data_IF_412498827539
#
_entry.id   IF_412498827539
#
_cell.length_a   1.000
_cell.length_b   1.000
_cell.length_c   1.000
_cell.angle_alpha   90.00
_cell.angle_beta   90.00
_cell.angle_gamma   90.00
#
_symmetry.space_group_name_H-M   'P 1'
#
loop_
_entity.id
_entity.type
_entity.pdbx_description
1 polymer ?
#
# COMPACT_ATOMS: atom_id res chain seq x y z
N UNK A 1 -24.00 -17.95 39.82
CA UNK A 1 -23.40 -17.96 38.87
C UNK A 1 -22.32 -18.97 38.76
N UNK A 2 -22.56 -19.34 37.02
CA UNK A 2 -21.32 -20.65 36.79
C UNK A 2 -20.11 -20.14 35.96
N UNK A 3 -18.98 -20.45 36.69
CA UNK A 3 -18.10 -20.02 36.15
C UNK A 3 -17.86 -21.28 34.30
N UNK A 4 -17.33 -20.24 33.19
CA UNK A 4 -17.20 -21.29 31.98
C UNK A 4 -15.46 -21.34 32.11
N UNK A 5 -14.83 -22.82 31.84
CA UNK A 5 -13.32 -22.72 31.79
C UNK A 5 -12.99 -22.27 30.61
N UNK A 6 -11.73 -21.78 30.94
CA UNK A 6 -10.97 -21.17 29.78
C UNK A 6 -10.16 -21.81 29.52
N UNK A 7 -10.61 -22.85 28.65
CA UNK A 7 -9.79 -24.46 27.80
C UNK A 7 -9.32 -24.40 26.54
N UNK A 8 -9.79 -23.00 25.61
CA UNK A 8 -9.43 -22.70 24.15
C UNK A 8 -8.63 -22.05 23.80
N UNK A 9 -7.94 -21.08 25.02
CA UNK A 9 -6.70 -20.04 24.74
C UNK A 9 -5.25 -21.01 24.82
N UNK A 10 -5.07 -22.14 25.21
CA UNK A 10 -3.43 -22.47 25.40
C UNK A 10 -3.22 -23.64 24.00
N UNK A 11 -4.50 -23.95 23.16
CA UNK A 11 -4.45 -24.59 22.21
C UNK A 11 -3.92 -23.91 21.03
N UNK A 12 -4.34 -22.83 20.84
CA UNK A 12 -3.93 -21.98 19.47
C UNK A 12 -2.05 -21.57 19.68
N UNK A 13 -1.59 -21.14 20.55
CA UNK A 13 -0.75 -21.19 21.18
C UNK A 13 0.86 -22.03 20.57
N UNK A 14 0.46 -23.02 20.22
CA UNK A 14 1.64 -24.64 19.83
C UNK A 14 0.76 -24.27 18.76
N UNK A 15 -0.02 -24.30 18.07
CA UNK A 15 0.39 -24.27 16.53
C UNK A 15 1.09 -23.18 15.51
N UNK A 16 0.88 -22.27 16.00
CA UNK A 16 2.12 -20.84 15.73
C UNK A 16 3.37 -21.28 15.62
N UNK A 17 3.63 -21.81 15.98
CA UNK A 17 5.96 -21.96 15.71
C UNK A 17 5.89 -23.18 14.83
N UNK A 18 4.75 -23.71 14.87
CA UNK A 18 5.25 -25.13 13.92
C UNK A 18 4.99 -24.64 12.21
N UNK A 19 3.80 -23.52 12.10
CA UNK A 19 3.49 -22.78 10.71
C UNK A 19 4.69 -21.60 10.24
N UNK A 20 5.35 -21.24 11.14
CA UNK A 20 6.39 -20.42 11.07
C UNK A 20 7.63 -20.40 9.93
N UNK A 21 7.59 -21.75 10.05
CA UNK A 21 8.96 -22.37 9.56
C UNK A 21 8.72 -23.13 8.20
N UNK A 22 7.13 -23.46 8.05
CA UNK A 22 6.72 -23.61 6.87
C UNK A 22 6.29 -22.16 5.69
N UNK A 23 5.81 -21.77 6.47
CA UNK A 23 5.55 -20.15 5.84
C UNK A 23 6.66 -19.68 4.88
N UNK A 24 7.99 -19.54 5.11
CA UNK A 24 9.20 -18.93 4.75
C UNK A 24 9.73 -20.02 3.55
N UNK A 25 9.38 -21.45 3.37
CA UNK A 25 9.55 -21.88 2.40
C UNK A 25 8.80 -21.54 1.71
N UNK A 26 7.74 -21.79 1.68
CA UNK A 26 6.26 -21.39 0.74
C UNK A 26 6.53 -20.51 0.10
N UNK A 27 7.15 -19.20 0.98
CA UNK A 27 6.91 -17.74 0.68
C UNK A 27 8.05 -17.45 -0.46
N UNK A 28 8.72 -18.03 -0.57
CA UNK A 28 10.14 -18.24 -1.92
C UNK A 28 9.58 -18.36 -2.96
N UNK A 29 8.99 -19.82 -3.11
CA UNK A 29 8.11 -20.04 -4.17
C UNK A 29 6.95 -19.36 -4.67
N UNK A 30 6.30 -18.45 -3.90
CA UNK A 30 5.30 -17.75 -4.22
C UNK A 30 5.52 -16.28 -4.52
N UNK A 31 6.73 -15.97 -4.53
CA UNK A 31 7.67 -14.68 -4.90
C UNK A 31 7.78 -15.06 -6.38
N UNK A 32 8.24 -16.05 -6.35
CA UNK A 32 8.61 -16.63 -7.67
C UNK A 32 7.45 -16.87 -9.10
N UNK A 33 5.94 -17.07 -8.22
CA UNK A 33 5.31 -17.24 -9.34
C UNK A 33 4.14 -16.01 -9.19
N UNK A 34 4.14 -14.91 -8.04
CA UNK A 34 3.74 -13.68 -8.08
C UNK A 34 4.18 -12.58 -9.18
N UNK A 35 5.18 -12.78 -9.24
CA UNK A 35 6.77 -11.90 -10.34
C UNK A 35 5.41 -12.07 -12.16
N UNK A 36 5.12 -13.21 -12.22
CA UNK A 36 4.81 -13.31 -13.45
C UNK A 36 3.05 -13.02 -13.67
N UNK A 37 2.57 -12.97 -12.74
CA UNK A 37 1.31 -12.89 -12.29
C UNK A 37 -0.12 -12.35 -13.08
N UNK A 38 0.18 -11.22 -14.54
CA UNK A 38 -0.38 -10.69 -14.86
C UNK A 38 -0.02 -10.90 -16.46
N UNK A 39 -0.63 -11.70 -17.61
CA UNK A 39 -0.45 -11.79 -18.37
C UNK A 39 -1.65 -9.96 -19.48
N UNK A 40 -0.52 -9.23 -19.75
CA UNK A 40 -1.87 -8.46 -20.54
C UNK A 40 -2.94 -8.44 -21.09
N UNK A 41 -4.14 -8.77 -21.26
CA UNK A 41 -5.37 -8.93 -21.99
C UNK A 41 -5.99 -7.72 -22.45
N UNK A 42 -5.75 -7.02 -23.56
CA UNK A 42 -6.66 -6.01 -23.59
C UNK A 42 -8.01 -6.05 -23.68
N UNK A 43 -8.33 -7.68 -24.27
CA UNK A 43 -9.92 -7.29 -23.96
C UNK A 43 -10.45 -7.07 -22.08
N UNK A 44 -9.27 -8.03 -21.66
CA UNK A 44 -10.33 -7.82 -20.29
C UNK A 44 -9.69 -6.05 -19.92
N UNK A 45 -8.63 -5.71 -20.20
CA UNK A 45 -8.54 -4.06 -19.78
C UNK A 45 -9.51 -3.06 -20.43
N UNK A 46 -9.85 -3.51 -21.58
CA UNK A 46 -11.46 -2.68 -22.67
C UNK A 46 -12.82 -2.68 -21.63
N UNK A 47 -12.77 -4.40 -20.84
CA UNK A 47 -14.16 -4.49 -19.91
C UNK A 47 -13.68 -3.34 -19.13
N UNK A 48 -12.57 -3.54 -18.42
CA UNK A 48 -12.72 -2.72 -16.72
C UNK A 48 -12.74 -1.37 -17.30
N UNK A 49 -12.57 -0.99 -18.56
CA UNK A 49 -12.13 0.66 -18.85
C UNK A 49 -13.87 0.67 -19.25
N UNK A 50 -14.15 -0.02 -19.47
CA UNK A 50 -15.65 0.21 -19.91
C UNK A 50 -16.71 0.36 -18.25
N UNK A 51 -16.35 -0.41 -17.32
CA UNK A 51 -16.88 -0.34 -15.85
C UNK A 51 -17.13 1.10 -15.35
N UNK A 52 -15.31 1.47 -15.27
CA UNK A 52 -14.75 2.46 -14.79
C UNK A 52 -15.58 3.78 -15.53
N UNK A 53 -15.69 3.64 -17.16
CA UNK A 53 -16.55 4.82 -17.55
C UNK A 53 -18.12 4.69 -17.19
N UNK A 54 -18.80 3.71 -16.69
CA UNK A 54 -20.04 3.46 -16.41
C UNK A 54 -19.96 4.32 -14.86
N UNK A 55 -19.27 3.94 -13.83
CA UNK A 55 -18.84 4.28 -12.88
C UNK A 55 -18.76 5.95 -12.88
N UNK A 56 -17.73 6.56 -13.04
CA UNK A 56 -17.14 7.57 -12.52
C UNK A 56 -17.76 8.64 -13.65
N UNK A 57 -17.85 8.25 -15.32
CA UNK A 57 -17.77 9.43 -16.72
C UNK A 57 -16.60 9.92 -16.45
N UNK A 58 -15.41 9.26 -16.76
CA UNK A 58 -14.12 9.99 -16.73
C UNK A 58 -13.82 10.59 -17.94
N UNK A 59 -13.05 11.48 -17.71
CA UNK A 59 -12.52 12.23 -18.57
C UNK A 59 -11.39 11.48 -19.57
N UNK A 60 -10.69 11.29 -18.63
CA UNK A 60 -9.18 10.61 -19.25
C UNK A 60 -9.53 8.72 -18.51
N UNK A 61 -8.78 8.22 -19.00
CA UNK A 61 -8.33 6.20 -18.17
C UNK A 61 -7.11 6.15 -18.89
N UNK A 62 -6.24 5.97 -17.89
CA UNK A 62 -4.33 6.03 -18.61
C UNK A 62 -4.06 5.03 -18.00
N UNK A 63 -3.62 4.20 -18.79
CA UNK A 63 -2.43 2.68 -18.25
C UNK A 63 -1.06 3.78 -18.53
N UNK A 64 -0.87 3.18 -16.92
CA UNK A 64 0.83 3.89 -16.54
C UNK A 64 1.61 2.69 -16.12
N UNK A 65 2.76 2.80 -15.83
CA UNK A 65 3.88 1.91 -15.49
C UNK A 65 4.11 0.58 -16.08
N UNK A 66 4.49 -0.43 -15.88
CA UNK A 66 5.30 -1.64 -16.81
C UNK A 66 3.99 -2.15 -17.98
N UNK A 67 3.12 -2.26 -17.64
CA UNK A 67 2.60 -2.43 -18.88
C UNK A 67 2.15 -1.54 -19.69
N UNK A 68 2.59 -0.13 -19.41
CA UNK A 68 1.99 1.09 -20.78
C UNK A 68 3.50 0.71 -21.29
N UNK A 69 4.74 0.44 -20.91
CA UNK A 69 6.21 0.49 -21.59
C UNK A 69 6.69 1.73 -21.27
N UNK A 70 6.43 2.21 -20.18
CA UNK A 70 6.45 3.06 -19.43
C UNK A 70 7.65 2.47 -18.45
N UNK A 71 8.55 3.68 -17.76
CA UNK A 71 9.37 2.94 -16.56
C UNK A 71 8.23 2.58 -15.60
N UNK A 72 8.67 1.49 -14.58
CA UNK A 72 8.37 0.09 -14.25
C UNK A 72 7.68 1.14 -12.22
N UNK A 73 6.68 1.18 -12.63
CA UNK A 73 5.96 1.79 -11.64
C UNK A 73 5.80 0.92 -10.35
N UNK A 74 6.16 -0.57 -10.35
CA UNK A 74 6.03 -1.41 -9.33
C UNK A 74 7.15 -2.50 -9.89
N UNK A 75 7.49 -3.37 -8.71
CA UNK A 75 7.95 -4.67 -9.33
C UNK A 75 7.18 -5.61 -9.29
N UNK A 76 5.84 -5.49 -9.40
CA UNK A 76 4.27 -6.45 -10.20
C UNK A 76 3.85 -5.74 -11.02
N UNK A 77 3.40 -6.86 -11.73
CA UNK A 77 2.75 -6.07 -13.09
C UNK A 77 1.65 -6.35 -12.41
N UNK A 78 0.79 -4.96 -12.78
CA UNK A 78 -0.25 -4.53 -12.16
C UNK A 78 -0.88 -4.09 -13.44
N UNK A 79 -2.25 -3.93 -13.56
CA UNK A 79 -2.94 -2.89 -14.51
C UNK A 79 -2.69 -1.30 -13.55
N UNK A 80 -2.04 -0.53 -13.90
CA UNK A 80 -1.94 1.07 -13.04
C UNK A 80 -2.68 1.77 -14.01
N UNK A 81 -3.81 2.27 -13.45
CA UNK A 81 -4.64 2.76 -13.88
C UNK A 81 -4.50 4.28 -13.49
N UNK A 82 -4.65 5.52 -14.09
CA UNK A 82 -5.01 6.87 -13.78
C UNK A 82 -6.34 7.20 -14.00
N UNK A 83 -7.49 7.21 -13.84
CA UNK A 83 -8.83 7.63 -14.30
C UNK A 83 -9.21 9.03 -13.50
N UNK A 84 -8.96 10.12 -14.95
CA UNK A 84 -9.29 11.03 -14.64
C UNK A 84 -10.49 11.85 -14.64
N UNK A 85 -11.10 12.56 -13.78
CA UNK A 85 -12.73 12.86 -14.09
C UNK A 85 -12.98 14.58 -14.54
N UNK A 86 -13.90 15.16 -14.67
CA UNK A 86 -14.03 16.55 -14.95
C UNK A 86 -13.95 17.48 -13.81
N UNK A 87 -15.27 16.66 -12.57
CA UNK A 87 -14.46 17.22 -11.20
C UNK A 87 -14.30 16.42 -10.35
N UNK A 88 -14.45 17.07 -9.09
CA UNK A 88 -14.21 15.62 -8.04
C UNK A 88 -14.80 14.93 -8.54
N UNK A 89 -13.76 13.24 -7.75
CA UNK A 89 -14.61 12.01 -8.54
C UNK A 89 -15.62 11.51 -7.84
N UNK A 90 -16.89 11.08 -8.07
CA UNK A 90 -17.59 11.13 -7.48
C UNK A 90 -18.46 9.84 -6.39
N UNK A 91 -17.01 8.93 -6.43
CA UNK A 91 -16.58 7.84 -5.97
C UNK A 91 -15.37 8.05 -5.23
N UNK A 92 -14.91 7.58 -3.45
CA UNK A 92 -13.24 7.32 -4.09
C UNK A 92 -12.62 5.80 -4.49
N UNK A 93 -11.49 5.97 -4.53
CA UNK A 93 -10.60 5.01 -5.39
C UNK A 93 -10.94 3.47 -4.72
N UNK A 94 -11.19 3.36 -3.53
CA UNK A 94 -11.90 1.83 -2.56
C UNK A 94 -12.72 1.45 -3.30
N UNK A 95 -13.68 2.47 -3.15
CA UNK A 95 -15.34 2.19 -3.55
C UNK A 95 -15.19 1.84 -5.12
N UNK A 96 -14.89 2.17 -5.99
CA UNK A 96 -14.71 1.65 -7.07
C UNK A 96 -13.58 0.56 -7.57
N UNK A 97 -12.54 0.01 -6.35
CA UNK A 97 -11.91 -0.91 -6.53
C UNK A 97 -13.07 -2.00 -6.15
N UNK A 98 -13.81 -1.50 -5.24
CA UNK A 98 -14.97 -2.87 -4.77
C UNK A 98 -16.17 -2.65 -5.76
N UNK A 99 -16.63 -1.69 -6.53
CA UNK A 99 -17.22 -2.20 -7.79
C UNK A 99 -16.86 -3.01 -8.67
N UNK A 100 -15.37 -2.51 -8.95
CA UNK A 100 -14.96 -3.64 -9.93
C UNK A 100 -14.81 -4.95 -9.36
N UNK A 101 -14.34 -5.14 -8.18
CA UNK A 101 -14.67 -6.75 -7.79
C UNK A 101 -16.08 -7.33 -7.96
N UNK A 102 -17.08 -6.28 -7.41
CA UNK A 102 -18.13 -6.95 -7.69
C UNK A 102 -18.87 -7.23 -8.91
N UNK A 103 -18.43 -6.77 -10.16
CA UNK A 103 -18.93 -6.73 -11.60
C UNK A 103 -18.04 -7.82 -11.69
N UNK A 104 -16.46 -8.57 -11.57
CA UNK A 104 -15.77 -9.45 -12.40
C UNK A 104 -15.83 -9.81 -10.71
N UNK A 105 -16.83 -11.07 -10.23
CA UNK A 105 -16.01 -11.66 -9.11
C UNK A 105 -15.26 -13.14 -9.45
N UNK A 106 -14.36 -12.86 -8.19
CA UNK A 106 -12.87 -13.88 -8.11
C UNK A 106 -12.37 -14.95 -8.65
N UNK A 107 -12.81 -15.38 -10.12
CA UNK A 107 -12.38 -15.66 -11.49
C UNK A 107 -11.62 -14.83 -12.31
N UNK A 108 -11.19 -13.94 -12.12
CA UNK A 108 -10.34 -12.73 -12.88
C UNK A 108 -8.81 -12.82 -12.20
N UNK A 109 -7.89 -13.04 -11.77
CA UNK A 109 -6.58 -12.75 -11.02
C UNK A 109 -6.15 -11.27 -11.28
N UNK A 110 -6.92 -10.87 -12.70
CA UNK A 110 -6.40 -9.44 -13.05
C UNK A 110 -7.28 -8.11 -11.94
N UNK A 111 -8.26 -8.62 -11.49
CA UNK A 111 -8.43 -7.85 -10.44
C UNK A 111 -8.00 -7.29 -9.21
N UNK A 112 -7.20 -8.24 -9.12
CA UNK A 112 -6.39 -8.79 -7.42
C UNK A 112 -5.02 -7.36 -7.75
N UNK A 113 -4.41 -6.83 -9.03
CA UNK A 113 -3.70 -6.38 -9.57
C UNK A 113 -3.93 -5.11 -10.13
N UNK A 114 -5.40 -4.15 -9.80
CA UNK A 114 -5.39 -3.30 -10.36
C UNK A 114 -5.17 -2.18 -9.18
N UNK A 115 -4.32 -1.48 -9.57
CA UNK A 115 -4.24 -0.13 -8.59
C UNK A 115 -4.99 1.06 -9.52
N UNK A 116 -5.91 1.82 -8.97
CA UNK A 116 -6.79 2.74 -9.27
C UNK A 116 -6.34 4.11 -8.77
N UNK A 117 -6.43 5.10 -9.57
CA UNK A 117 -6.02 6.47 -9.08
C UNK A 117 -6.92 6.98 -9.68
N UNK A 118 -7.98 7.74 -8.87
CA UNK A 118 -9.20 8.89 -9.11
C UNK A 118 -8.26 10.05 -8.81
N UNK A 119 -8.69 11.05 -9.90
CA UNK A 119 -8.29 12.58 -9.64
C UNK A 119 -9.41 13.39 -10.29
N UNK A 120 -9.25 14.66 -10.49
CA UNK A 120 -10.16 15.68 -10.69
C UNK A 120 -9.05 16.21 -11.97
N UNK A 121 -9.45 17.12 -12.93
CA UNK A 121 -9.16 17.79 -13.81
C UNK A 121 -8.33 18.88 -13.22
N UNK A 122 -8.47 19.46 -12.04
CA UNK A 122 -8.21 20.72 -11.36
C UNK A 122 -6.57 19.68 -10.54
N UNK A 123 -6.87 18.53 -10.19
CA UNK A 123 -5.75 17.75 -9.42
C UNK A 123 -4.53 17.42 -10.19
N UNK A 124 -5.34 17.25 -11.45
CA UNK A 124 -3.93 16.92 -12.61
C UNK A 124 -3.29 18.54 -12.84
N UNK A 125 -4.27 19.37 -13.11
CA UNK A 125 -3.35 21.17 -13.21
C UNK A 125 -2.63 21.12 -11.57
N UNK A 126 -2.82 21.38 -10.60
CA UNK A 126 -2.13 21.13 -9.44
C UNK A 126 -0.78 20.87 -9.93
N UNK A 127 0.06 22.02 -9.63
CA UNK A 127 1.65 21.78 -9.91
C UNK A 127 2.28 21.02 -8.33
N UNK A 128 1.88 20.55 -7.26
CA UNK A 128 2.53 19.95 -6.51
C UNK A 128 2.03 18.35 -6.30
N UNK A 129 0.89 17.94 -7.41
CA UNK A 129 0.76 16.46 -7.66
C UNK A 129 1.55 15.98 -9.03
N UNK A 130 2.65 15.78 -8.88
CA UNK A 130 3.88 14.92 -9.62
C UNK A 130 3.52 13.84 -10.04
N UNK A 131 3.07 13.14 -9.43
CA UNK A 131 2.48 11.96 -9.48
C UNK A 131 1.38 11.72 -10.76
N UNK A 132 0.86 12.10 -10.96
CA UNK A 132 -0.60 12.15 -11.70
C UNK A 132 -0.08 12.81 -13.20
N UNK A 133 0.74 14.15 -12.94
CA UNK A 133 1.79 14.42 -14.40
C UNK A 133 2.82 13.53 -14.89
N UNK A 134 3.53 12.40 -14.16
CA UNK A 134 3.98 11.49 -14.72
C UNK A 134 3.36 10.19 -15.17
N UNK A 135 2.46 9.96 -14.33
CA UNK A 135 1.25 8.92 -15.21
C UNK A 135 0.69 9.30 -16.49
N UNK A 136 0.35 10.51 -16.63
CA UNK A 136 0.12 10.78 -17.95
C UNK A 136 1.03 11.33 -19.31
N UNK A 137 2.10 11.79 -18.57
CA UNK A 137 3.38 11.90 -19.63
C UNK A 137 3.89 10.33 -19.91
N UNK A 138 3.83 9.26 -19.21
CA UNK A 138 4.29 8.15 -19.90
C UNK A 138 3.37 7.31 -20.20
N UNK A 139 1.92 7.29 -19.75
CA UNK A 139 1.27 6.22 -20.03
C UNK A 139 0.11 6.10 -21.01
N UNK A 140 -0.45 5.24 -21.36
CA UNK A 140 -0.71 4.72 -22.49
C UNK A 140 -2.51 5.91 -22.15
N UNK A 141 -2.81 6.23 -23.30
CA UNK A 141 -4.10 6.53 -23.10
C UNK A 141 -5.15 5.74 -23.54
N UNK A 142 -5.90 4.84 -22.93
CA UNK A 142 -7.00 3.85 -23.19
C UNK A 142 -8.52 4.35 -23.23
N UNK A 143 -9.15 5.62 -22.71
CA UNK A 143 -10.20 6.02 -23.07
C UNK A 143 -9.78 8.07 -23.14
N UNK A 144 -10.26 8.34 -23.67
CA UNK A 144 -9.91 10.10 -23.02
C UNK A 144 -11.86 10.37 -24.29
N UNK A 145 -12.26 11.77 -23.98
CA UNK A 145 -13.27 12.54 -25.05
C UNK A 145 -12.61 13.61 -25.60
N UNK A 146 -11.79 13.77 -24.86
CA UNK A 146 -10.81 15.00 -26.03
C UNK A 146 -9.06 14.10 -26.35
N UNK A 147 -8.94 15.15 -27.36
CA UNK A 147 -7.34 14.80 -27.60
C UNK A 147 -6.29 15.04 -26.73
N UNK A 148 -5.15 14.46 -26.19
CA UNK A 148 -4.60 14.77 -24.96
C UNK A 148 -2.85 14.71 -25.33
N UNK A 149 -2.87 16.19 -25.38
CA UNK A 149 -1.76 16.98 -24.94
C UNK A 149 -0.71 16.49 -24.22
N UNK A 150 -0.20 15.31 -24.54
CA UNK A 150 1.28 15.13 -24.03
C UNK A 150 2.52 15.87 -22.85
N UNK A 151 2.53 16.71 -21.71
CA UNK A 151 3.66 17.43 -21.09
C UNK A 151 4.03 16.39 -20.22
N UNK A 152 6.02 16.83 -20.90
CA UNK A 152 6.82 16.10 -20.29
C UNK A 152 6.50 16.01 -18.62
N UNK A 153 6.97 15.13 -17.91
CA UNK A 153 7.65 14.93 -16.53
C UNK A 153 8.72 15.80 -15.57
N UNK A 154 8.62 16.60 -14.85
CA UNK A 154 10.40 17.41 -14.91
C UNK A 154 10.71 15.89 -12.95
N UNK A 155 11.33 15.36 -13.36
CA UNK A 155 11.93 14.21 -12.67
C UNK A 155 13.06 14.79 -11.35
N UNK A 156 13.58 15.85 -11.63
CA UNK A 156 14.44 16.81 -10.87
C UNK A 156 13.41 17.14 -9.72
N UNK A 157 12.35 17.48 -9.96
CA UNK A 157 11.59 18.60 -9.11
C UNK A 157 10.90 16.95 -7.85
N UNK A 158 10.21 15.94 -9.12
CA UNK A 158 10.09 14.66 -8.55
C UNK A 158 10.10 14.19 -7.71
N UNK A 159 12.06 14.07 -7.70
CA UNK A 159 13.20 13.15 -7.14
C UNK A 159 13.07 14.25 -5.60
N UNK A 160 13.33 15.15 -5.80
CA UNK A 160 13.02 16.16 -4.09
C UNK A 160 11.97 16.59 -3.62
N UNK A 161 11.14 15.85 -4.18
CA UNK A 161 9.64 15.96 -3.67
C UNK A 161 9.70 14.63 -2.67
N UNK A 162 10.54 13.53 -3.57
CA UNK A 162 10.03 12.09 -3.15
C UNK A 162 11.26 12.14 -2.09
N UNK A 163 12.43 12.32 -2.17
CA UNK A 163 13.24 12.11 -1.22
C UNK A 163 13.25 13.30 0.51
N UNK A 164 12.79 14.37 0.27
CA UNK A 164 12.28 14.88 1.42
C UNK A 164 11.17 14.14 2.27
N UNK A 165 10.16 13.28 1.63
CA UNK A 165 9.05 12.74 2.00
C UNK A 165 9.67 11.72 2.96
N UNK A 166 10.74 10.48 2.22
CA UNK A 166 11.67 9.62 2.71
C UNK A 166 12.12 10.22 3.77
N UNK A 167 12.96 10.97 3.96
CA UNK A 167 13.76 11.26 4.90
C UNK A 167 13.26 11.67 6.31
N UNK A 168 12.04 12.67 6.00
CA UNK A 168 11.11 13.08 6.90
C UNK A 168 9.76 12.01 7.67
N UNK A 169 9.92 10.78 7.06
CA UNK A 169 9.06 9.61 7.04
C UNK A 169 9.79 8.59 7.98
N UNK A 170 10.99 8.13 7.30
CA UNK A 170 11.77 7.03 7.92
C UNK A 170 12.66 7.47 8.65
N UNK A 171 12.65 9.15 8.82
CA UNK A 171 13.48 9.07 10.36
C UNK A 171 12.71 9.05 11.38
N UNK A 172 11.08 9.10 11.31
CA UNK A 172 10.82 9.56 12.48
C UNK A 172 10.10 8.09 12.55
N UNK A 173 9.74 7.12 11.53
CA UNK A 173 9.59 5.55 12.11
C UNK A 173 10.61 5.13 12.21
N UNK A 174 12.14 5.43 12.28
CA UNK A 174 13.21 4.72 12.93
C UNK A 174 13.39 5.30 14.57
N UNK A 175 12.76 6.78 14.92
CA UNK A 175 12.12 7.13 16.05
C UNK A 175 11.05 6.08 17.28
N UNK A 176 10.54 6.29 16.50
CA UNK A 176 8.93 5.34 17.07
C UNK A 176 9.30 4.19 17.20
N UNK A 177 10.52 3.52 16.26
CA UNK A 177 11.05 1.85 16.26
C UNK A 177 11.67 1.90 17.73
N UNK A 178 12.48 2.02 17.78
CA UNK A 178 13.63 2.77 18.58
C UNK A 178 12.81 2.97 19.92
N UNK A 179 11.88 3.77 20.03
CA UNK A 179 11.15 4.23 21.18
C UNK A 179 10.39 2.90 21.70
N UNK A 180 9.67 2.50 20.59
CA UNK A 180 9.13 1.27 20.59
C UNK A 180 10.20 -0.47 21.64
N UNK A 181 11.02 -0.22 21.01
CA UNK A 181 12.11 -1.57 21.58
C UNK A 181 12.29 -0.95 23.09
N UNK A 182 12.61 0.27 23.34
CA UNK A 182 12.59 0.51 25.01
C UNK A 182 11.54 0.15 25.47
N UNK A 183 10.42 0.77 25.54
CA UNK A 183 9.05 0.33 26.01
C UNK A 183 9.31 -1.31 26.36
N UNK A 184 8.95 -2.13 25.38
CA UNK A 184 9.23 -3.21 24.99
C UNK A 184 10.10 -3.79 26.45
N UNK A 185 11.36 -3.55 26.39
CA UNK A 185 11.86 -3.57 27.50
C UNK A 185 11.28 -3.42 28.75
N UNK A 186 10.97 -2.34 29.24
CA UNK A 186 10.51 -1.82 30.31
C UNK A 186 9.04 -2.40 30.81
N UNK A 187 8.44 -3.30 29.56
CA UNK A 187 7.26 -3.68 29.74
C UNK A 187 5.91 -2.90 29.91
N UNK A 188 6.69 -1.62 29.27
CA UNK A 188 5.19 -1.24 28.98
C UNK A 188 4.53 -1.87 27.40
N UNK A 189 4.09 -2.30 27.60
CA UNK A 189 2.86 -3.00 26.19
C UNK A 189 2.27 -1.85 25.85
N UNK A 190 1.63 -0.80 26.30
CA UNK A 190 0.76 -0.05 25.58
C UNK A 190 1.46 0.97 25.08
N UNK A 191 2.45 1.55 25.77
CA UNK A 191 3.18 2.45 24.52
C UNK A 191 4.52 1.99 23.65
N UNK A 192 4.16 0.78 23.98
CA UNK A 192 4.94 -0.26 22.77
C UNK A 192 4.15 -0.55 21.45
N UNK A 193 2.76 -0.89 21.58
CA UNK A 193 1.79 -1.12 20.78
C UNK A 193 1.82 0.53 19.91
N UNK A 194 1.67 1.62 20.99
CA UNK A 194 1.25 2.61 20.09
C UNK A 194 2.16 3.27 19.47
N UNK A 195 3.46 3.04 19.70
CA UNK A 195 4.81 3.92 18.93
C UNK A 195 5.11 2.54 17.84
N UNK A 196 4.91 1.35 17.81
CA UNK A 196 5.04 -0.22 17.04
C UNK A 196 3.90 0.90 15.88
N UNK A 197 2.54 1.18 15.94
CA UNK A 197 1.65 1.34 14.94
C UNK A 197 1.52 3.21 14.47
N UNK A 198 2.43 3.96 14.95
CA UNK A 198 3.00 4.84 14.62
C UNK A 198 4.16 4.52 13.45
N UNK A 199 5.01 3.61 14.12
CA UNK A 199 6.22 3.25 13.64
C UNK A 199 5.58 2.87 11.91
N UNK A 200 4.58 1.46 12.03
CA UNK A 200 4.03 1.17 10.46
C UNK A 200 3.34 2.08 9.56
N UNK A 201 3.16 2.99 10.62
CA UNK A 201 1.93 4.39 9.64
C UNK A 201 3.19 5.27 8.99
N UNK A 202 4.14 5.38 9.81
CA UNK A 202 5.20 6.64 9.29
C UNK A 202 6.34 5.55 7.98
N UNK A 203 6.61 4.38 8.20
CA UNK A 203 6.94 3.65 7.11
C UNK A 203 6.13 3.26 5.77
N UNK A 204 4.76 3.30 5.83
CA UNK A 204 3.95 3.49 4.68
C UNK A 204 3.46 4.67 4.02
N UNK A 205 3.61 5.54 4.90
CA UNK A 205 3.58 7.12 4.35
C UNK A 205 4.99 7.26 3.48
N UNK A 206 6.30 7.10 4.21
CA UNK A 206 7.18 7.21 3.43
C UNK A 206 7.56 6.16 2.02
N UNK A 207 6.75 5.06 2.11
CA UNK A 207 7.27 4.39 0.72
C UNK A 207 6.15 5.28 -0.07
N UNK A 208 4.73 5.55 0.03
CA UNK A 208 3.52 6.57 -0.30
C UNK A 208 4.46 7.51 -1.32
N UNK A 209 5.39 8.66 0.07
CA UNK A 209 5.82 9.67 -0.28
C UNK A 209 6.88 9.59 -1.70
N UNK A 210 7.71 9.01 -1.29
CA UNK A 210 8.11 8.15 -2.21
C UNK A 210 8.04 7.92 -3.78
N UNK A 211 6.75 7.06 -3.93
CA UNK A 211 6.35 6.85 -5.18
C UNK A 211 5.50 7.54 -5.72
N UNK A 212 4.70 8.49 -5.06
CA UNK A 212 3.94 9.88 -5.29
C UNK A 212 4.35 10.77 -4.95
N UNK A 213 5.39 11.01 -4.87
CA UNK A 213 5.92 12.62 -4.43
C UNK A 213 5.29 13.42 -3.66
N UNK A 214 4.42 13.07 -2.60
CA UNK A 214 3.30 13.40 -2.46
C UNK A 214 2.84 13.12 -1.27
N UNK A 215 2.26 13.81 -0.39
CA UNK A 215 1.43 13.31 1.14
C UNK A 215 0.00 12.59 0.52
N UNK A 216 -0.11 11.80 1.72
CA UNK A 216 -1.56 10.90 1.47
C UNK A 216 -2.34 11.59 2.91
N UNK A 217 -3.63 11.20 2.60
CA UNK A 217 -4.75 11.83 4.18
C UNK A 217 -5.08 10.35 4.48
N UNK A 218 -4.96 9.28 3.72
CA UNK A 218 -4.65 7.88 4.41
C UNK A 218 -4.18 7.62 5.94
N UNK A 219 -5.09 7.42 6.82
CA UNK A 219 -3.98 7.61 8.00
C UNK A 219 -4.15 5.99 8.56
N UNK A 220 -5.40 4.83 8.08
CA UNK A 220 -5.73 3.62 8.86
C UNK A 220 -4.28 2.64 7.81
N UNK A 221 -3.85 1.75 9.09
CA UNK A 221 -2.52 1.19 7.65
C UNK A 221 -2.95 -0.21 6.90
N UNK A 222 -4.20 -0.77 7.41
CA UNK A 222 -5.12 -1.43 6.13
C UNK A 222 -5.21 -0.46 4.74
N UNK A 223 -5.71 0.24 4.99
CA UNK A 223 -6.17 1.35 3.76
C UNK A 223 -4.85 1.81 2.82
N UNK A 224 -3.55 2.00 3.95
CA UNK A 224 -2.06 2.42 3.14
C UNK A 224 -1.63 1.56 2.44
N UNK A 225 -2.07 0.33 3.03
CA UNK A 225 -1.23 -0.77 2.34
C UNK A 225 -2.21 -1.64 1.22
N UNK A 226 -3.36 -1.31 1.26
CA UNK A 226 -4.29 -1.76 0.22
C UNK A 226 -3.48 -0.82 -1.11
N UNK A 227 -3.40 0.38 -0.80
CA UNK A 227 -3.05 1.33 -1.95
C UNK A 227 -1.43 0.75 -2.50
N UNK A 228 -0.60 0.22 -1.06
CA UNK A 228 1.13 0.08 -1.75
C UNK A 228 1.33 -1.29 -2.32
N UNK A 229 0.27 -1.96 -1.65
CA UNK A 229 0.50 -3.60 -1.98
C UNK A 229 1.14 -4.22 -3.06
N UNK A 230 0.71 -3.44 -4.58
CA UNK A 230 1.44 -4.24 -5.32
C UNK A 230 2.77 -3.98 -5.92
N UNK A 231 3.77 -2.40 -5.26
CA UNK A 231 4.54 -2.19 -5.02
C UNK A 231 5.97 -3.27 -5.51
N UNK A 232 5.71 -4.16 -4.54
CA UNK A 232 6.48 -5.05 -4.20
C UNK A 232 6.38 -6.89 -4.05
N UNK A 233 6.43 -7.88 -4.44
CA UNK A 233 6.16 -9.17 -4.30
C UNK A 233 6.18 -9.31 -2.78
N UNK A 234 7.42 -9.03 -1.97
CA UNK A 234 7.83 -9.19 -0.92
C UNK A 234 7.17 -8.28 -0.14
N UNK A 235 6.47 -6.94 -0.24
CA UNK A 235 5.38 -6.25 0.72
C UNK A 235 4.27 -6.77 0.49
N UNK A 236 4.25 -7.10 -0.75
CA UNK A 236 2.27 -8.45 -0.68
C UNK A 236 1.93 -9.05 0.30
N UNK A 237 3.24 -10.41 0.09
CA UNK A 237 3.23 -11.35 0.70
C UNK A 237 3.51 -10.82 2.49
N UNK A 238 4.29 -9.81 2.74
CA UNK A 238 4.41 -9.61 4.03
C UNK A 238 2.96 -9.25 4.73
N UNK A 239 2.60 -8.28 4.24
CA UNK A 239 1.31 -7.39 4.31
C UNK A 239 0.10 -7.73 3.97
N UNK A 240 0.17 -9.23 3.58
CA UNK A 240 -1.55 -9.43 2.22
C UNK A 240 -2.69 -9.42 3.31
N UNK A 241 -3.23 -8.36 3.29
CA UNK A 241 -4.58 -8.08 4.14
C UNK A 241 -5.55 -9.10 4.19
N UNK A 242 -5.62 -9.93 3.28
CA UNK A 242 -6.46 -10.83 3.07
C UNK A 242 -5.47 -12.32 3.97
N UNK A 243 -4.55 -12.19 4.53
CA UNK A 243 -4.39 -13.75 5.10
C UNK A 243 -4.65 -13.23 6.28
N UNK A 244 -5.10 -13.74 7.33
CA UNK A 244 -5.89 -13.83 8.37
C UNK A 244 -5.24 -13.32 9.54
N UNK A 245 -3.23 -13.63 9.21
CA UNK A 245 -2.42 -13.16 10.60
C UNK A 245 -2.06 -11.50 10.08
N UNK A 246 -2.38 -11.19 9.06
CA UNK A 246 -1.57 -9.79 8.99
C UNK A 246 -2.46 -9.32 8.87
N UNK A 247 -3.71 -9.47 8.57
CA UNK A 247 -4.90 -8.56 8.48
C UNK A 247 -5.48 -7.81 9.76
N UNK A 248 -5.32 -9.36 10.63
CA UNK A 248 -4.91 -9.28 12.44
C UNK A 248 -4.29 -8.08 12.89
N UNK A 249 -2.60 -8.68 12.55
CA UNK A 249 -1.72 -7.16 13.23
C UNK A 249 -1.76 -6.17 12.83
N UNK A 250 -2.36 -5.60 11.43
CA UNK A 250 -2.86 -4.50 10.83
C UNK A 250 -4.04 -3.68 11.70
N UNK A 251 -4.77 -4.42 11.60
CA UNK A 251 -6.54 -3.96 12.20
C UNK A 251 -5.96 -3.70 13.80
N UNK A 252 -5.21 -4.57 14.84
CA UNK A 252 -5.07 -4.33 16.09
C UNK A 252 -4.00 -2.82 16.38
N UNK A 253 -3.12 -3.00 15.41
CA UNK A 253 -1.91 -2.06 15.19
C UNK A 253 -3.18 -0.37 15.34
N UNK A 254 -3.70 -0.55 14.34
CA UNK A 254 -4.99 0.80 13.94
C UNK A 254 -5.67 1.21 15.32
N UNK A 255 -6.43 -0.30 16.05
CA UNK A 255 -7.11 -0.13 17.20
C UNK A 255 -6.13 0.57 18.64
N UNK A 256 -5.09 -0.28 18.46
CA UNK A 256 -3.88 0.37 20.21
C UNK A 256 -3.68 1.56 19.49
N UNK A 257 -3.40 2.12 18.08
CA UNK A 257 -3.11 3.79 18.16
C UNK A 257 -4.37 4.66 18.44
N UNK A 258 -5.38 4.20 18.39
CA UNK A 258 -6.68 5.11 18.54
C UNK A 258 -7.16 4.49 19.86
N UNK A 259 -7.13 3.42 20.34
CA UNK A 259 -7.25 3.59 21.88
C UNK A 259 -6.12 4.12 22.44
N UNK A 260 -5.12 4.25 22.07
CA UNK A 260 -4.25 5.05 23.19
C UNK A 260 -3.82 6.50 23.37
N UNK A 261 -4.65 7.07 22.14
CA UNK A 261 -4.74 8.43 21.68
C UNK A 261 -6.21 9.11 22.26
N UNK A 262 -7.05 8.10 22.42
CA UNK A 262 -8.63 8.69 22.62
C UNK A 262 -8.79 7.94 23.62
N UNK A 263 -8.75 6.89 23.96
CA UNK A 263 -9.53 6.38 24.99
C UNK A 263 -9.18 5.77 26.38
N UNK A 264 -7.42 5.39 26.58
CA UNK A 264 -6.60 5.11 27.50
C UNK A 264 -6.78 3.78 27.44
N UNK A 265 -7.24 2.55 26.81
CA UNK A 265 -7.81 1.67 27.40
C UNK A 265 -7.25 0.45 26.59
N UNK A 266 -5.92 0.65 26.22
CA UNK A 266 -5.07 -0.53 25.17
C UNK A 266 -4.60 -1.45 26.46
N UNK A 267 -4.80 -2.67 25.84
CA UNK A 267 -4.36 -3.79 27.26
C UNK A 267 -4.04 -4.72 26.39
N UNK A 268 -2.38 -4.71 24.97
CA UNK A 268 -1.75 -5.41 24.33
C UNK A 268 -1.53 -6.86 25.15
N UNK A 269 -1.26 -7.92 24.37
CA UNK A 269 -0.72 -8.92 25.32
C UNK A 269 1.09 -8.84 25.17
N UNK A 270 1.47 -9.35 25.83
CA UNK A 270 3.22 -9.42 25.62
C UNK A 270 4.05 -10.45 24.58
N UNK A 271 3.41 -11.21 24.15
CA UNK A 271 3.99 -12.14 23.46
C UNK A 271 3.74 -11.44 21.98
N UNK A 272 2.03 -10.80 21.82
CA UNK A 272 1.77 -10.54 20.46
C UNK A 272 2.33 -9.46 19.83
N UNK A 273 2.40 -8.18 21.10
CA UNK A 273 3.35 -7.28 20.78
C UNK A 273 4.64 -7.31 20.68
N UNK A 274 5.43 -8.14 21.25
CA UNK A 274 7.12 -8.39 20.40
C UNK A 274 7.06 -9.00 19.30
N UNK A 275 6.35 -9.66 19.07
CA UNK A 275 6.25 -10.40 17.08
C UNK A 275 5.69 -9.08 16.50
N UNK A 276 4.81 -8.32 17.34
CA UNK A 276 4.46 -6.78 15.97
C UNK A 276 5.76 -5.74 15.26
N UNK A 277 6.28 -5.66 16.95
CA UNK A 277 8.27 -4.72 16.82
C UNK A 277 8.77 -5.15 15.98
N UNK A 278 9.41 -6.96 15.95
CA UNK A 278 9.39 -7.24 15.38
C UNK A 278 9.17 -7.27 13.56
N UNK A 279 8.39 -8.00 13.10
CA UNK A 279 7.59 -7.36 11.69
C UNK A 279 7.34 -5.81 11.51
N UNK A 280 7.51 -5.34 12.36
CA UNK A 280 7.20 -3.74 11.91
C UNK A 280 8.81 -3.19 11.64
N UNK A 281 9.95 -3.65 12.15
CA UNK A 281 11.25 -3.98 12.01
C UNK A 281 11.50 -4.71 10.56
N UNK A 282 11.36 -5.44 10.36
CA UNK A 282 11.58 -6.67 8.99
C UNK A 282 10.71 -5.47 7.93
N UNK A 283 9.44 -4.68 7.93
CA UNK A 283 8.98 -3.85 7.20
C UNK A 283 9.92 -2.65 6.53
N UNK A 284 10.42 -2.33 8.11
CA UNK A 284 11.17 -1.23 7.81
C UNK A 284 12.70 -1.46 7.27
N UNK A 285 13.24 -2.72 6.87
CA UNK A 285 13.84 -3.13 5.74
C UNK A 285 13.87 -2.98 4.87
N UNK A 286 12.74 -3.97 4.38
CA UNK A 286 11.76 -3.98 3.00
C UNK A 286 11.76 -2.43 2.34
N UNK A 287 11.29 -1.61 3.17
CA UNK A 287 10.35 -0.34 2.66
C UNK A 287 11.64 1.10 1.99
N UNK A 288 12.59 0.36 3.10
CA UNK A 288 14.40 1.35 2.55
C UNK A 288 14.73 0.75 1.37
N UNK A 289 14.56 -0.48 1.24
CA UNK A 289 15.30 -0.88 0.03
C UNK A 289 14.51 -0.38 -1.03
N UNK A 290 12.96 -0.77 -1.04
CA UNK A 290 12.60 0.02 -2.28
C UNK A 290 12.31 1.37 -2.45
N UNK A 291 12.18 2.37 -1.23
CA UNK A 291 12.44 3.60 -1.37
C UNK A 291 13.89 3.84 -2.00
N UNK A 292 14.79 3.44 -1.63
CA UNK A 292 16.27 3.73 -2.04
C UNK A 292 16.53 3.11 -3.66
N UNK A 293 15.96 2.10 -3.86
CA UNK A 293 15.78 1.60 -5.08
C UNK A 293 14.82 2.64 -6.19
N UNK A 294 13.78 2.73 -5.47
CA UNK A 294 12.93 3.96 -6.77
C UNK A 294 13.82 5.40 -6.92
N UNK A 295 14.37 6.41 -5.59
CA UNK A 295 14.98 7.48 -5.64
C UNK A 295 15.93 7.37 -6.67
N UNK A 296 16.89 6.31 -6.75
CA UNK A 296 17.88 5.61 -7.77
C UNK A 296 17.24 5.95 -9.18
N UNK A 297 15.95 5.76 -9.31
CA UNK A 297 15.57 5.25 -10.56
C UNK A 297 15.11 6.62 -10.88
N UNK A 298 14.76 7.60 -10.07
CA UNK A 298 14.38 9.13 -10.56
C UNK A 298 15.94 9.80 -10.51
N UNK A 299 16.70 9.67 -9.69
CA UNK A 299 18.44 10.01 -9.96
C UNK A 299 18.45 9.84 -11.26
N UNK A 300 18.30 8.90 -11.81
CA UNK A 300 18.86 8.43 -13.68
C UNK A 300 18.14 9.33 -14.58
N UNK A 301 16.82 9.31 -14.46
CA UNK A 301 15.77 9.90 -15.62
C UNK A 301 15.57 11.43 -14.61
N UNK A 302 16.61 12.40 -14.08
CA UNK A 302 16.86 13.99 -14.03
C UNK A 302 18.26 14.41 -14.64
#
# INVERSE_FOLDING_TARGET
MKTIPNFLQEQDFLQEDLFQDAEEQSAGQAVGQLATAVNYDPGELGRIVAVIRQAVDPERVVLFGSLAGATPFSEMTAYDLLVVTPQHPPMEWNELYGYLKFKYPSRSRAISFINLYLCSEAEVANRMKWFYRMALSEGEVLYSRETVVRKPCNYEKFYFAALDRYELFSGQAGGFLEAAGQSLAAGDFRLTAFQTACAAEMLLHALYGVYHAADTDLHTLTTLLLRMRTISPELFLLLDPEQSCNSRMLSRLDVYRRDALFLFRCDPYRAEIGGYVERTQRMKGLIERLCRARLSLYDECR
#
